data_IF_745288814861
#
_entry.id   IF_745288814861
#
_cell.length_a   1.000
_cell.length_b   1.000
_cell.length_c   1.000
_cell.angle_alpha   90.00
_cell.angle_beta   90.00
_cell.angle_gamma   90.00
#
_symmetry.space_group_name_H-M   'P 1'
#
loop_
_entity.id
_entity.type
_entity.pdbx_description
1 polymer ?
#
# COMPACT_ATOMS: atom_id res chain seq x y z
N UNK A 1 3.72 2.29 9.05
CA UNK A 1 2.95 3.20 9.74
C UNK A 1 1.88 3.16 8.54
N UNK A 2 1.77 3.61 7.54
CA UNK A 2 0.50 3.81 7.21
C UNK A 2 -0.67 2.18 7.30
N UNK A 3 0.08 1.59 6.75
CA UNK A 3 -0.96 0.29 7.43
C UNK A 3 -1.71 -0.02 8.62
N UNK A 4 -0.46 0.19 9.50
CA UNK A 4 -0.75 0.28 11.18
C UNK A 4 -1.90 1.32 11.27
N UNK A 5 -1.82 2.68 10.99
CA UNK A 5 -2.69 3.82 11.07
C UNK A 5 -3.97 3.59 10.41
N UNK A 6 -4.26 2.37 9.04
CA UNK A 6 -5.35 2.27 8.46
C UNK A 6 -6.25 1.17 9.61
N UNK A 7 -5.12 0.31 10.34
CA UNK A 7 -5.76 -0.73 11.10
C UNK A 7 -6.37 0.40 12.33
N UNK A 8 -5.70 1.08 13.06
CA UNK A 8 -6.03 1.58 13.82
C UNK A 8 -7.34 2.24 13.86
N UNK A 9 -7.09 3.57 12.27
CA UNK A 9 -8.45 4.16 12.11
C UNK A 9 -9.71 2.87 11.89
N UNK A 10 -9.80 2.13 11.09
CA UNK A 10 -10.77 0.51 11.43
C UNK A 10 -10.98 0.24 12.79
N UNK A 11 -10.49 0.17 13.56
CA UNK A 11 -10.89 -0.08 14.87
C UNK A 11 -11.49 1.05 15.56
N UNK A 12 -10.83 2.19 15.47
CA UNK A 12 -11.52 3.63 16.43
C UNK A 12 -12.91 3.48 15.27
N UNK A 13 -12.83 3.05 14.38
CA UNK A 13 -14.36 3.80 13.27
C UNK A 13 -15.57 2.46 13.80
N UNK A 14 -14.85 1.42 14.52
CA UNK A 14 -15.92 0.03 14.30
C UNK A 14 -16.71 0.32 15.68
N UNK A 15 -15.97 1.56 16.83
CA UNK A 15 -16.60 1.70 18.29
C UNK A 15 -17.63 2.69 18.13
N UNK A 16 -17.76 3.66 16.88
CA UNK A 16 -18.46 4.76 16.82
C UNK A 16 -19.98 3.87 16.35
N UNK A 17 -20.90 4.97 17.24
CA UNK A 17 -22.27 4.47 16.78
C UNK A 17 -22.80 5.14 15.49
N UNK A 18 -22.88 4.14 14.05
CA UNK A 18 -23.26 4.80 12.82
C UNK A 18 -24.26 5.24 12.82
N UNK A 19 -25.30 5.06 13.81
CA UNK A 19 -26.59 5.89 13.95
C UNK A 19 -26.41 7.60 14.22
N UNK A 20 -25.40 7.63 14.61
CA UNK A 20 -24.88 9.23 15.03
C UNK A 20 -24.00 9.97 14.10
N UNK A 21 -22.82 9.05 13.69
CA UNK A 21 -21.92 9.61 12.49
C UNK A 21 -21.92 8.92 11.49
N UNK A 22 -21.91 9.91 10.09
CA UNK A 22 -21.63 9.17 8.89
C UNK A 22 -20.19 9.08 8.72
N UNK A 23 -19.03 8.77 8.02
CA UNK A 23 -17.57 8.86 8.24
C UNK A 23 -17.44 8.68 6.75
N UNK A 24 -16.58 9.48 5.70
CA UNK A 24 -16.20 9.42 4.48
C UNK A 24 -14.64 9.27 4.63
N UNK A 25 -14.24 7.83 4.13
CA UNK A 25 -12.85 7.89 4.51
C UNK A 25 -12.04 8.40 2.63
N UNK A 26 -11.30 9.37 2.42
CA UNK A 26 -10.84 9.75 1.09
C UNK A 26 -9.03 9.62 1.40
N UNK A 27 -8.35 8.69 0.51
CA UNK A 27 -6.85 8.99 0.54
C UNK A 27 -6.55 9.74 -0.66
N UNK A 28 -5.23 10.40 -0.34
CA UNK A 28 -4.01 11.56 -0.71
C UNK A 28 -3.09 10.71 -0.88
N UNK A 29 -2.30 10.88 -2.36
CA UNK A 29 -1.17 9.97 -2.48
C UNK A 29 0.02 10.62 -1.64
N UNK A 30 0.94 10.05 -1.36
CA UNK A 30 1.81 10.82 -0.85
C UNK A 30 3.23 9.53 -0.97
N UNK A 31 4.36 10.30 -1.92
CA UNK A 31 5.71 9.60 -2.08
C UNK A 31 6.76 10.03 -1.17
N UNK A 32 6.92 8.78 -0.19
CA UNK A 32 7.97 8.79 0.95
C UNK A 32 9.10 9.31 -0.08
N UNK A 33 9.64 8.92 -1.24
CA UNK A 33 10.61 9.29 -1.79
C UNK A 33 10.38 9.41 -3.29
N UNK A 34 10.07 10.35 -3.64
CA UNK A 34 9.52 11.10 -5.26
C UNK A 34 10.59 11.04 -6.30
N UNK A 35 12.09 10.88 -5.78
CA UNK A 35 13.48 10.45 -6.66
C UNK A 35 13.51 9.46 -7.25
N UNK A 36 12.55 8.37 -6.48
CA UNK A 36 12.61 6.62 -6.73
C UNK A 36 12.34 6.79 -8.80
N UNK A 37 12.95 5.80 -9.10
CA UNK A 37 13.41 5.65 -10.54
C UNK A 37 11.96 4.91 -10.81
N UNK A 38 11.14 5.27 -11.55
CA UNK A 38 9.71 5.29 -12.26
C UNK A 38 10.03 3.59 -12.60
N UNK A 39 10.90 3.15 -12.89
CA UNK A 39 11.21 1.74 -13.84
C UNK A 39 12.14 0.56 -12.75
N UNK A 40 11.77 -0.28 -12.32
CA UNK A 40 12.46 -1.12 -11.63
C UNK A 40 12.53 -1.03 -10.27
N UNK A 41 12.70 -2.45 -9.52
CA UNK A 41 12.60 -2.36 -7.97
C UNK A 41 13.84 -3.15 -7.33
N UNK A 42 14.21 -2.91 -6.34
CA UNK A 42 15.35 -3.50 -5.95
C UNK A 42 15.21 -3.81 -4.72
N UNK A 43 16.23 -4.71 -3.67
CA UNK A 43 15.39 -5.54 -2.56
C UNK A 43 15.23 -4.63 -1.35
N UNK A 44 13.89 -4.91 -0.47
CA UNK A 44 13.11 -4.26 0.13
C UNK A 44 14.37 -3.69 0.91
N UNK A 45 15.45 -4.93 1.77
CA UNK A 45 16.21 -4.71 3.12
C UNK A 45 17.01 -4.00 2.14
N UNK A 46 18.15 -3.79 1.45
CA UNK A 46 18.98 -3.38 0.62
C UNK A 46 18.66 -2.07 0.68
N UNK A 47 17.24 -1.43 -0.11
CA UNK A 47 16.58 -0.03 0.51
C UNK A 47 16.67 0.48 1.73
N UNK A 48 16.37 -0.34 2.62
CA UNK A 48 16.71 -0.06 4.50
C UNK A 48 17.51 0.57 4.56
N UNK A 49 18.51 -0.70 4.88
CA UNK A 49 20.25 -0.70 4.90
C UNK A 49 20.66 0.89 4.22
N UNK A 50 20.30 0.49 3.06
CA UNK A 50 21.07 1.91 2.70
C UNK A 50 20.90 3.79 3.07
N UNK A 51 19.38 3.48 3.43
CA UNK A 51 18.67 4.32 4.07
C UNK A 51 18.82 4.78 5.57
N UNK A 52 18.44 3.70 5.55
CA UNK A 52 19.15 4.16 7.16
C UNK A 52 20.23 3.10 8.21
N UNK A 53 21.20 2.43 7.77
CA UNK A 53 22.16 1.55 7.92
C UNK A 53 21.70 0.34 8.39
N UNK A 54 22.70 -0.67 8.93
CA UNK A 54 22.22 -1.69 9.09
C UNK A 54 21.28 -1.96 10.55
N UNK A 55 22.16 -1.94 11.86
CA UNK A 55 21.13 -1.90 12.99
C UNK A 55 20.28 -1.12 13.35
N UNK A 56 20.46 0.09 12.72
CA UNK A 56 18.54 0.88 12.77
C UNK A 56 17.80 0.39 12.15
N UNK A 57 18.09 -0.27 10.59
CA UNK A 57 17.00 -1.30 9.88
C UNK A 57 16.76 -2.55 11.01
N UNK A 58 17.56 -3.36 11.95
CA UNK A 58 16.85 -4.05 12.21
C UNK A 58 16.30 -3.40 13.68
N UNK A 59 16.94 -2.40 14.14
CA UNK A 59 15.89 -2.33 15.34
C UNK A 59 14.31 -1.83 14.71
N UNK A 60 14.49 -1.17 13.88
CA UNK A 60 12.76 -0.35 12.78
C UNK A 60 12.00 -1.85 12.52
N UNK A 61 13.03 -3.02 12.17
CA UNK A 61 11.78 -3.86 11.58
C UNK A 61 11.24 -4.76 12.98
N UNK A 62 11.82 -4.76 13.99
CA UNK A 62 11.68 -5.65 15.19
C UNK A 62 10.56 -4.98 15.43
N UNK A 63 10.86 -3.43 15.87
CA UNK A 63 9.51 -2.28 16.50
C UNK A 63 8.13 -2.61 15.31
N UNK A 64 8.75 -2.54 14.40
CA UNK A 64 7.37 -3.03 13.57
C UNK A 64 6.92 -4.07 13.27
N UNK A 65 7.28 -5.17 13.38
CA UNK A 65 6.80 -6.51 13.34
C UNK A 65 6.18 -6.71 14.59
N UNK A 66 6.35 -6.28 16.18
CA UNK A 66 5.82 -6.01 17.25
C UNK A 66 4.32 -5.10 17.14
N UNK A 67 4.65 -4.15 16.54
CA UNK A 67 3.50 -3.27 16.59
C UNK A 67 2.48 -3.56 15.87
N UNK A 68 2.95 -4.31 14.26
CA UNK A 68 1.81 -5.17 13.16
C UNK A 68 1.33 -5.98 14.01
N UNK A 69 1.64 -6.86 14.63
CA UNK A 69 1.40 -7.80 15.49
C UNK A 69 -0.18 -7.65 16.31
N UNK A 70 -0.05 -7.06 17.12
CA UNK A 70 -0.95 -6.04 17.87
C UNK A 70 -1.85 -5.29 17.12
N UNK A 71 -1.69 -5.24 15.71
CA UNK A 71 -2.76 -4.54 14.69
C UNK A 71 -3.24 -5.90 13.71
N UNK A 72 -3.12 -6.90 14.33
CA UNK A 72 -3.28 -8.23 13.18
C UNK A 72 -2.75 -8.13 11.94
N UNK A 73 -1.28 -7.78 11.77
CA UNK A 73 -0.59 -7.23 10.79
C UNK A 73 0.46 -8.25 11.01
N UNK A 74 0.94 -9.25 9.75
CA UNK A 74 1.99 -10.09 9.35
C UNK A 74 3.04 -9.24 8.35
N UNK A 75 3.76 -8.26 9.23
CA UNK A 75 4.86 -7.91 8.34
C UNK A 75 5.65 -8.45 7.90
N UNK A 76 6.01 -8.78 6.38
CA UNK A 76 7.22 -9.26 6.15
C UNK A 76 8.50 -8.31 5.22
N UNK A 77 9.55 -8.56 5.31
CA UNK A 77 10.72 -7.68 4.73
C UNK A 77 11.04 -8.34 3.37
N UNK A 78 10.95 -8.78 3.06
CA UNK A 78 11.47 -9.84 1.48
C UNK A 78 10.91 -8.88 0.63
N UNK A 79 10.70 -9.45 -0.79
CA UNK A 79 10.23 -8.87 -1.96
C UNK A 79 11.36 -7.56 -2.43
N UNK A 80 10.33 -6.86 -2.93
CA UNK A 80 11.13 -5.81 -3.24
C UNK A 80 10.37 -4.19 -3.21
N UNK A 81 11.19 -2.76 -3.42
CA UNK A 81 10.62 -1.88 -3.52
C UNK A 81 11.08 -1.54 -4.60
N UNK A 82 10.22 -0.31 -4.87
CA UNK A 82 10.39 0.41 -6.30
C UNK A 82 9.37 1.96 -6.28
N UNK A 83 9.31 2.49 -7.30
CA UNK A 83 8.33 3.94 -6.84
C UNK A 83 6.96 3.35 -6.72
N UNK A 84 6.03 3.95 -5.83
CA UNK A 84 4.44 3.96 -5.70
C UNK A 84 4.17 4.82 -6.51
N UNK A 85 4.06 5.46 -7.67
CA UNK A 85 3.48 6.26 -8.40
C UNK A 85 1.99 5.55 -8.91
N UNK A 86 2.52 4.70 -9.88
CA UNK A 86 1.44 3.78 -10.23
C UNK A 86 -0.02 3.49 -9.66
N UNK A 87 0.96 2.42 -8.47
CA UNK A 87 0.04 2.59 -7.25
C UNK A 87 -0.93 3.41 -6.88
N UNK A 88 -0.02 4.67 -6.50
CA UNK A 88 -1.18 5.89 -6.42
C UNK A 88 -2.17 6.39 -7.35
N UNK A 89 -1.29 6.34 -8.49
CA UNK A 89 -2.96 6.31 -9.78
C UNK A 89 -3.51 5.40 -9.85
N UNK A 90 -3.53 4.30 -9.08
CA UNK A 90 -4.66 2.88 -9.10
C UNK A 90 -5.64 3.50 -7.98
N UNK A 91 -5.02 3.94 -6.74
CA UNK A 91 -5.86 4.17 -5.53
C UNK A 91 -6.92 5.60 -6.07
N UNK A 92 -6.60 6.60 -7.08
CA UNK A 92 -7.04 7.53 -7.82
C UNK A 92 -8.22 7.34 -8.49
N UNK A 93 -7.85 6.51 -9.40
CA UNK A 93 -8.53 5.93 -10.46
C UNK A 93 -9.91 5.15 -9.54
N UNK A 94 -9.52 4.07 -8.70
CA UNK A 94 -10.71 4.07 -7.88
C UNK A 94 -11.85 4.61 -7.19
N UNK A 95 -11.21 6.04 -6.70
CA UNK A 95 -12.16 6.89 -6.70
C UNK A 95 -12.97 7.79 -7.51
N UNK A 96 -12.41 7.95 -9.01
CA UNK A 96 -12.96 8.20 -10.02
C UNK A 96 -13.98 7.36 -10.36
N UNK A 97 -13.66 5.93 -10.27
CA UNK A 97 -14.43 4.18 -10.69
C UNK A 97 -14.81 3.93 -9.69
N UNK A 98 -16.07 4.62 -9.29
CA UNK A 98 -17.17 3.63 -8.09
C UNK A 98 -16.41 3.72 -6.81
N UNK A 99 -15.43 4.57 -6.05
CA UNK A 99 -14.94 5.18 -4.96
C UNK A 99 -14.78 3.69 -3.96
N UNK A 100 -13.66 3.10 -5.04
CA UNK A 100 -13.10 1.72 -3.63
C UNK A 100 -11.82 1.83 -3.59
N UNK A 101 -11.39 3.29 -3.26
CA UNK A 101 -9.88 3.66 -2.79
C UNK A 101 -9.65 2.48 -1.55
N UNK A 102 -10.34 2.63 -0.54
CA UNK A 102 -10.32 2.46 1.06
C UNK A 102 -10.16 0.70 0.81
N UNK A 103 -10.95 0.27 0.43
CA UNK A 103 -10.61 -1.29 -0.05
C UNK A 103 -9.77 -1.88 -0.94
N UNK A 104 -9.12 -0.96 -1.97
CA UNK A 104 -7.91 -0.82 -2.73
C UNK A 104 -6.60 -0.86 -2.38
N UNK A 105 -6.70 -0.25 -1.36
CA UNK A 105 -5.37 0.44 -0.36
C UNK A 105 -5.14 -0.39 0.66
N UNK A 106 -6.17 -1.30 1.19
CA UNK A 106 -6.41 -2.48 2.12
C UNK A 106 -5.41 -3.71 1.13
N UNK A 107 -5.71 -4.37 -0.18
CA UNK A 107 -5.47 -5.26 -0.50
C UNK A 107 -4.17 -4.59 -1.50
N UNK A 108 -3.17 -3.60 -1.60
CA UNK A 108 -2.20 -3.16 -1.80
C UNK A 108 -1.26 -3.19 -0.73
N UNK A 109 -1.29 -2.77 0.33
CA UNK A 109 -0.64 -3.03 1.41
C UNK A 109 -0.66 -4.63 2.06
N UNK A 110 -2.12 -5.64 1.69
CA UNK A 110 -1.83 -6.47 2.66
C UNK A 110 -0.53 -7.57 1.16
N UNK A 111 -0.59 -6.85 0.08
CA UNK A 111 0.64 -7.39 -1.43
C UNK A 111 2.26 -7.05 -1.02
N UNK A 112 2.27 -5.59 -0.29
CA UNK A 112 3.42 -5.21 0.00
C UNK A 112 3.75 -5.51 1.48
N UNK A 113 3.35 -5.37 2.21
CA UNK A 113 3.83 -5.77 3.55
C UNK A 113 4.07 -7.13 3.77
N UNK A 114 3.05 -7.88 3.19
CA UNK A 114 2.44 -9.50 4.30
C UNK A 114 2.91 -10.68 3.10
N UNK A 115 2.76 -10.39 1.98
CA UNK A 115 2.98 -11.02 0.86
C UNK A 115 4.36 -10.76 -0.22
N UNK A 116 5.14 -9.94 0.13
CA UNK A 116 6.08 -9.79 0.00
C UNK A 116 6.46 -9.58 -2.07
N UNK A 117 5.03 -8.79 -2.43
CA UNK A 117 4.68 -8.39 -3.94
C UNK A 117 5.16 -7.00 -4.30
N UNK A 118 5.84 -6.91 -5.79
CA UNK A 118 6.61 -5.73 -5.81
C UNK A 118 5.14 -4.78 -6.41
N UNK A 119 4.97 -3.43 -5.79
CA UNK A 119 3.42 -2.80 -6.11
C UNK A 119 4.40 -1.44 -7.20
N UNK A 120 4.93 -2.07 -7.63
CA UNK A 120 5.94 -0.94 -8.44
C UNK A 120 5.36 -2.14 -10.20
N UNK A 121 5.57 -3.58 -9.87
CA UNK A 121 4.82 -3.90 -11.04
C UNK A 121 3.45 -3.95 -11.42
N UNK A 122 3.33 -3.72 -12.69
CA UNK A 122 2.41 -3.25 -13.46
C UNK A 122 1.18 -4.69 -13.09
N UNK A 123 1.49 -6.20 -13.15
CA UNK A 123 1.01 -6.97 -12.92
C UNK A 123 0.05 -7.41 -12.01
N UNK A 124 1.21 -6.81 -11.15
CA UNK A 124 0.52 -6.77 -9.55
C UNK A 124 -0.12 -6.29 -9.02
N UNK A 125 -0.06 -4.56 -9.48
CA UNK A 125 -1.25 -3.24 -9.61
C UNK A 125 -2.53 -4.07 -10.25
N UNK A 126 -2.74 -4.98 -11.63
CA UNK A 126 -3.58 -5.55 -12.10
C UNK A 126 -4.56 -6.40 -11.41
N UNK A 127 -3.64 -6.89 -10.43
CA UNK A 127 -4.03 -8.62 -9.89
C UNK A 127 -4.52 -7.58 -8.36
N UNK A 128 -4.11 -6.70 -7.84
CA UNK A 128 -4.68 -5.93 -6.74
C UNK A 128 -6.09 -5.28 -7.29
N UNK A 129 -6.15 -4.58 -8.03
CA UNK A 129 -7.26 -4.18 -8.93
C UNK A 129 -8.35 -5.22 -9.00
N UNK A 130 -8.48 -6.29 -9.63
CA UNK A 130 -8.89 -7.02 -9.87
C UNK A 130 -9.73 -8.00 -8.72
N UNK A 131 -9.15 -7.95 -7.18
CA UNK A 131 -9.48 -8.13 -6.38
C UNK A 131 -10.52 -7.41 -5.38
N UNK A 132 -10.49 -6.14 -6.32
CA UNK A 132 -11.52 -4.83 -5.79
C UNK A 132 -12.60 -4.94 -7.10
N UNK A 133 -12.64 -6.03 -8.21
CA UNK A 133 -13.59 -5.93 -9.29
C UNK A 133 -13.63 -5.26 -10.47
N UNK A 134 -12.16 -4.83 -10.43
CA UNK A 134 -12.02 -4.27 -11.89
C UNK A 134 -11.37 -5.18 -12.71
N UNK A 135 -11.95 -4.40 -14.27
CA UNK A 135 -11.57 -5.56 -15.44
C UNK A 135 -9.70 -5.14 -15.47
N UNK A 136 -8.98 -6.40 -15.33
CA UNK A 136 -7.94 -6.44 -15.10
C UNK A 136 -6.83 -6.02 -16.51
N UNK A 137 -7.62 -6.41 -17.84
CA UNK A 137 -6.95 -5.46 -19.10
C UNK A 137 -6.97 -3.85 -19.16
N UNK A 138 -8.78 -3.34 -18.53
CA UNK A 138 -8.90 -1.74 -18.40
C UNK A 138 -7.70 -1.31 -17.74
N UNK A 139 -7.24 -1.75 -16.15
CA UNK A 139 -6.28 -1.52 -15.51
C UNK A 139 -4.82 -1.68 -15.92
N UNK A 140 -4.52 -2.71 -16.77
CA UNK A 140 -3.69 -2.25 -17.48
C UNK A 140 -3.18 -1.51 -18.27
N UNK A 141 -3.97 -1.20 -19.45
CA UNK A 141 -4.18 0.07 -20.63
C UNK A 141 -4.20 1.55 -19.82
N UNK A 142 -4.61 1.62 -18.37
CA UNK A 142 -4.83 2.29 -18.03
C UNK A 142 -3.47 2.94 -17.34
N UNK A 143 -2.80 1.98 -16.61
CA UNK A 143 -1.72 2.07 -16.01
C UNK A 143 -0.21 2.74 -16.98
N UNK A 144 -0.45 1.69 -18.40
CA UNK A 144 0.24 2.08 -19.70
C UNK A 144 -0.01 3.31 -20.11
N UNK A 145 -0.77 3.90 -20.23
CA UNK A 145 -1.45 5.57 -20.18
C UNK A 145 -0.72 6.52 -19.53
N UNK A 146 -0.78 8.00 -19.72
CA UNK A 146 -0.31 9.01 -19.25
C UNK A 146 -1.56 10.03 -18.79
N UNK A 147 -2.48 9.22 -18.75
CA UNK A 147 -3.71 9.41 -17.74
C UNK A 147 -3.67 9.51 -16.34
#
# INVERSE_FOLDING_TARGET
WCYVGKRRLEKALSQLDSSKVNVEISWYPFELDSGSPREGSILKLDRYKQKFGEERTKQMITQMQQTGKEEGIQFSYGGKVGSTFNSHRLVHYAKLHGNKQNELIAIIFKYYFEQEKDINDLNVLCDCAQEVGYDRQEIMDFLKSNK
#
